data_IF_722375692093
#
_entry.id   IF_722375692093
#
_cell.length_a   1.000
_cell.length_b   1.000
_cell.length_c   1.000
_cell.angle_alpha   90.00
_cell.angle_beta   90.00
_cell.angle_gamma   90.00
#
_symmetry.space_group_name_H-M   'P 1'
#
loop_
_entity.id
_entity.type
_entity.pdbx_description
1 polymer ?
#
# COMPACT_ATOMS: atom_id res chain seq x y z
N UNK A 1 -9.35 40.53 -13.20
CA UNK A 1 -10.79 39.86 -12.39
C UNK A 1 -9.88 38.09 -12.38
N UNK A 2 -9.81 37.48 -11.79
CA UNK A 2 -8.78 36.77 -10.43
C UNK A 2 -8.38 35.25 -11.51
N UNK A 3 -7.49 35.24 -12.47
CA UNK A 3 -7.43 33.83 -13.32
C UNK A 3 -6.91 32.73 -12.12
N UNK A 4 -6.29 33.07 -11.09
CA UNK A 4 -6.12 32.18 -10.16
C UNK A 4 -7.44 31.43 -9.46
N UNK A 5 -7.90 32.22 -9.42
CA UNK A 5 -9.44 31.64 -9.19
C UNK A 5 -10.01 30.53 -9.88
N UNK A 6 -10.27 30.95 -11.28
CA UNK A 6 -10.50 29.67 -11.87
C UNK A 6 -9.77 29.18 -12.73
N UNK A 7 -8.56 28.74 -12.15
CA UNK A 7 -7.36 27.88 -11.99
C UNK A 7 -7.94 26.66 -10.81
N UNK A 8 -7.71 27.24 -9.73
CA UNK A 8 -8.36 26.54 -8.59
C UNK A 8 -9.56 25.44 -8.33
N UNK A 9 -11.10 26.74 -9.07
CA UNK A 9 -12.15 25.98 -9.08
C UNK A 9 -11.81 24.65 -10.13
N UNK A 10 -11.02 24.93 -11.09
CA UNK A 10 -10.67 23.59 -12.24
C UNK A 10 -10.39 22.48 -11.91
N UNK A 11 -9.03 23.08 -10.67
CA UNK A 11 -8.55 21.66 -10.05
C UNK A 11 -9.05 21.20 -8.98
N UNK A 12 -10.21 21.86 -8.23
CA UNK A 12 -10.50 21.19 -6.90
C UNK A 12 -12.13 20.30 -7.30
N UNK A 13 -12.07 20.88 -8.88
CA UNK A 13 -13.16 19.93 -8.78
C UNK A 13 -12.85 18.29 -9.01
N UNK A 14 -11.90 17.92 -9.40
CA UNK A 14 -11.37 16.45 -9.22
C UNK A 14 -11.34 15.92 -7.57
N UNK A 15 -11.54 16.76 -6.91
CA UNK A 15 -11.47 16.36 -5.32
C UNK A 15 -12.98 15.94 -5.10
N UNK A 16 -13.74 16.42 -5.34
CA UNK A 16 -15.27 15.93 -5.52
C UNK A 16 -15.32 14.15 -5.33
N UNK A 17 -15.27 13.66 -6.99
CA UNK A 17 -14.86 12.35 -7.36
C UNK A 17 -13.98 11.58 -6.68
N UNK A 18 -12.89 12.09 -6.16
CA UNK A 18 -11.89 11.40 -4.94
C UNK A 18 -12.35 10.99 -3.98
N UNK A 19 -13.41 12.55 -2.80
CA UNK A 19 -13.80 12.16 -2.07
C UNK A 19 -14.59 11.14 -2.23
N UNK A 20 -15.92 10.77 -2.94
CA UNK A 20 -16.43 10.12 -3.07
C UNK A 20 -16.02 9.04 -2.55
N UNK A 21 -14.99 8.28 -3.89
CA UNK A 21 -13.82 7.49 -3.88
C UNK A 21 -13.40 7.03 -2.17
N UNK A 22 -13.15 8.17 -1.77
CA UNK A 22 -12.59 7.76 -0.12
C UNK A 22 -13.29 7.40 1.12
N UNK A 23 -14.60 8.19 0.38
CA UNK A 23 -15.83 8.11 1.57
C UNK A 23 -16.27 6.48 1.40
N UNK A 24 -16.25 5.52 0.03
CA UNK A 24 -16.41 4.69 -0.01
C UNK A 24 -15.00 3.22 -0.23
N UNK A 25 -14.47 3.85 0.69
CA UNK A 25 -12.76 2.95 0.53
C UNK A 25 -12.70 1.79 1.06
N UNK A 26 -13.45 1.28 1.71
CA UNK A 26 -13.59 0.23 2.36
C UNK A 26 -14.47 -0.84 1.09
N UNK A 27 -15.44 -0.24 0.45
CA UNK A 27 -15.87 -0.70 -0.91
C UNK A 27 -15.14 -0.82 -2.14
N UNK A 28 -14.34 0.03 -2.26
CA UNK A 28 -13.52 0.96 -3.58
C UNK A 28 -12.23 0.09 -3.71
N UNK A 29 -11.42 -0.06 -2.61
CA UNK A 29 -10.12 -0.43 -2.23
C UNK A 29 -10.05 -1.46 -2.76
N UNK A 30 -11.24 -2.86 -3.04
CA UNK A 30 -11.33 -4.04 -3.31
C UNK A 30 -10.85 -3.87 -4.84
N UNK A 31 -12.10 -2.90 -5.33
CA UNK A 31 -12.53 -3.12 -6.57
C UNK A 31 -11.28 -2.52 -7.95
N UNK A 32 -10.23 -1.12 -7.18
CA UNK A 32 -9.57 -0.66 -7.70
C UNK A 32 -7.79 -1.71 -7.44
N UNK A 33 -8.31 -2.28 -6.10
CA UNK A 33 -6.73 -3.48 -6.70
C UNK A 33 -6.88 -4.99 -7.42
N UNK A 34 -8.11 -5.06 -7.53
CA UNK A 34 -8.85 -6.21 -8.53
C UNK A 34 -8.04 -5.54 -9.96
N UNK A 35 -8.69 -4.18 -10.04
CA UNK A 35 -8.29 -3.54 -11.37
C UNK A 35 -7.16 -2.99 -11.64
N UNK A 36 -6.41 -2.78 -10.65
CA UNK A 36 -4.52 -2.91 -10.67
C UNK A 36 -3.87 -4.28 -11.19
N UNK A 37 -4.12 -5.64 -10.61
CA UNK A 37 -3.76 -6.69 -10.41
C UNK A 37 -4.18 -7.01 -11.74
N UNK A 38 -5.80 -7.13 -12.34
CA UNK A 38 -5.88 -7.41 -13.90
C UNK A 38 -4.79 -6.70 -14.94
N UNK A 39 -4.64 -5.17 -14.80
CA UNK A 39 -3.94 -4.39 -15.84
C UNK A 39 -2.49 -4.93 -16.02
N UNK A 40 -2.00 -5.12 -14.13
CA UNK A 40 -0.37 -5.33 -14.56
C UNK A 40 -0.05 -6.85 -14.90
N UNK A 41 -1.40 -7.76 -14.72
CA UNK A 41 -1.30 -8.93 -15.28
C UNK A 41 -1.46 -9.04 -16.91
N UNK A 42 -2.21 -8.07 -17.66
CA UNK A 42 -2.58 -7.73 -19.24
C UNK A 42 -1.17 -7.81 -19.42
N UNK A 43 -0.48 -6.34 -18.73
CA UNK A 43 0.51 -5.88 -19.87
C UNK A 43 2.24 -6.62 -19.09
N UNK A 44 2.09 -7.43 -18.49
CA UNK A 44 2.96 -8.89 -18.29
C UNK A 44 2.94 -10.29 -18.93
N UNK A 45 1.56 -10.45 -19.23
CA UNK A 45 0.92 -11.92 -19.68
C UNK A 45 1.26 -11.55 -21.26
N UNK A 46 0.65 -10.17 -21.86
CA UNK A 46 0.56 -9.94 -23.16
C UNK A 46 1.87 -10.74 -23.82
N UNK A 47 3.06 -9.50 -23.88
CA UNK A 47 4.18 -9.41 -24.33
C UNK A 47 4.82 -11.07 -24.31
N UNK A 48 4.65 -11.87 -22.72
CA UNK A 48 5.00 -12.98 -22.92
C UNK A 48 4.59 -14.30 -23.94
N UNK A 49 3.05 -13.62 -24.21
CA UNK A 49 2.15 -14.64 -24.72
C UNK A 49 3.20 -14.83 -26.46
N UNK A 50 3.09 -13.27 -26.60
CA UNK A 50 3.32 -13.23 -28.00
C UNK A 50 4.56 -13.51 -28.40
N UNK A 51 5.80 -13.62 -27.46
CA UNK A 51 7.19 -14.44 -27.50
C UNK A 51 6.64 -15.70 -27.55
N UNK A 52 6.01 -16.08 -26.45
CA UNK A 52 6.17 -17.92 -27.05
C UNK A 52 5.04 -18.03 -28.81
N UNK A 53 3.87 -17.35 -28.99
CA UNK A 53 3.40 -17.51 -30.50
C UNK A 53 4.01 -17.34 -31.26
N UNK A 54 5.42 -16.29 -31.05
CA UNK A 54 6.73 -16.61 -32.22
C UNK A 54 7.14 -18.09 -32.58
N UNK A 55 7.25 -18.61 -31.32
CA UNK A 55 7.96 -20.03 -31.28
C UNK A 55 6.83 -21.27 -31.43
N UNK A 56 5.88 -21.29 -31.30
CA UNK A 56 4.69 -22.18 -31.29
C UNK A 56 3.91 -22.36 -32.77
N UNK A 57 4.25 -20.43 -33.47
CA UNK A 57 3.15 -20.32 -34.52
C UNK A 57 1.55 -20.28 -34.53
N UNK A 58 0.78 -20.60 -33.46
CA UNK A 58 -0.05 -20.64 -32.90
C UNK A 58 -0.87 -19.95 -31.73
N UNK A 59 -1.71 -18.48 -31.94
CA UNK A 59 -1.80 -18.03 -31.02
C UNK A 59 -2.51 -19.01 -30.07
N UNK A 60 -3.75 -19.81 -30.11
CA UNK A 60 -4.29 -20.49 -28.94
C UNK A 60 -3.54 -21.53 -28.49
N UNK A 61 -2.65 -21.76 -28.84
CA UNK A 61 -1.58 -23.14 -28.04
C UNK A 61 -0.48 -22.03 -27.44
N UNK A 62 -0.18 -20.71 -28.11
CA UNK A 62 0.37 -20.13 -26.97
C UNK A 62 0.18 -19.30 -25.44
N UNK A 63 -1.11 -19.03 -25.79
CA UNK A 63 -2.22 -18.71 -24.34
C UNK A 63 -2.10 -20.00 -23.90
N UNK A 64 -2.64 -21.14 -24.01
CA UNK A 64 -2.66 -22.02 -23.02
C UNK A 64 -1.35 -22.82 -22.56
N UNK A 65 -0.41 -22.82 -23.10
CA UNK A 65 0.86 -22.77 -22.55
C UNK A 65 1.40 -21.84 -21.59
N UNK A 66 1.44 -20.53 -21.75
CA UNK A 66 1.40 -19.07 -20.87
C UNK A 66 0.54 -19.37 -20.03
N UNK A 67 -0.40 -19.74 -20.11
CA UNK A 67 -1.34 -20.23 -18.66
C UNK A 67 -1.00 -21.23 -17.56
N UNK A 68 -1.00 -22.44 -18.30
CA UNK A 68 -0.37 -23.12 -17.59
C UNK A 68 0.92 -23.42 -17.10
N UNK A 69 1.66 -22.75 -17.80
CA UNK A 69 3.32 -22.11 -16.52
C UNK A 69 3.23 -21.11 -15.66
N UNK A 70 2.15 -20.19 -16.51
CA UNK A 70 1.47 -19.09 -14.81
C UNK A 70 1.33 -19.95 -13.82
N UNK A 71 0.13 -21.13 -14.13
CA UNK A 71 -0.36 -21.74 -12.68
C UNK A 71 0.61 -22.70 -12.05
N UNK A 72 1.60 -23.45 -12.60
CA UNK A 72 3.08 -23.89 -12.25
C UNK A 72 3.69 -23.06 -11.61
N UNK A 73 4.06 -22.33 -12.38
CA UNK A 73 4.64 -20.95 -11.43
C UNK A 73 4.66 -20.50 -10.32
N UNK A 74 2.81 -20.10 -10.13
CA UNK A 74 2.35 -19.72 -8.93
C UNK A 74 2.14 -20.70 -7.93
N UNK A 75 1.74 -22.18 -8.09
CA UNK A 75 2.15 -23.34 -7.28
C UNK A 75 3.56 -23.34 -6.63
N UNK A 76 4.40 -23.12 -7.53
CA UNK A 76 5.83 -23.31 -7.07
C UNK A 76 6.53 -22.23 -6.26
N UNK A 77 5.86 -20.75 -6.59
CA UNK A 77 6.12 -19.35 -5.95
C UNK A 77 5.24 -19.45 -4.55
N UNK A 78 4.14 -19.99 -4.39
CA UNK A 78 3.27 -19.73 -3.22
C UNK A 78 4.23 -20.77 -2.08
N UNK A 79 4.68 -21.87 -2.60
CA UNK A 79 5.58 -22.78 -1.42
C UNK A 79 6.34 -21.99 -1.14
N UNK A 80 7.01 -21.04 -1.68
CA UNK A 80 8.09 -20.00 -1.19
C UNK A 80 8.02 -18.67 -0.68
N UNK A 81 7.16 -17.87 -1.37
CA UNK A 81 7.34 -16.48 -1.23
C UNK A 81 6.30 -16.42 -0.09
N UNK A 82 4.84 -17.31 0.02
CA UNK A 82 4.59 -17.05 0.88
C UNK A 82 4.79 -17.14 2.78
N UNK A 83 5.08 -17.78 2.86
CA UNK A 83 6.18 -18.41 3.58
C UNK A 83 6.94 -17.40 4.62
N UNK A 84 8.06 -16.54 3.44
CA UNK A 84 9.32 -15.53 3.23
C UNK A 84 8.23 -14.25 3.87
N UNK A 85 7.03 -14.31 2.90
CA UNK A 85 6.20 -13.13 3.35
C UNK A 85 5.64 -13.35 4.86
N UNK A 86 5.11 -14.16 5.01
CA UNK A 86 4.43 -14.50 6.39
C UNK A 86 5.29 -14.29 7.19
N UNK A 87 6.79 -14.98 7.15
CA UNK A 87 7.97 -14.75 8.47
C UNK A 87 8.32 -13.51 8.26
N UNK A 88 8.11 -12.85 7.13
CA UNK A 88 9.43 -11.50 7.51
C UNK A 88 7.84 -9.74 8.02
N UNK A 89 6.43 -10.28 8.37
CA UNK A 89 5.26 -9.85 8.54
C UNK A 89 5.04 -10.17 9.47
N UNK A 90 5.57 -11.03 10.14
CA UNK A 90 5.51 -11.72 11.62
C UNK A 90 6.78 -11.14 12.22
N UNK A 91 8.20 -11.17 11.54
CA UNK A 91 8.92 -10.59 12.12
C UNK A 91 9.14 -8.80 11.86
N UNK A 92 8.55 -8.35 11.19
CA UNK A 92 7.93 -6.84 10.94
C UNK A 92 6.66 -6.25 12.25
N UNK A 93 5.93 -7.40 12.58
CA UNK A 93 5.22 -7.26 13.40
C UNK A 93 5.68 -7.28 15.04
N UNK A 94 6.54 -8.24 15.36
CA UNK A 94 7.46 -8.37 16.32
C UNK A 94 8.43 -6.98 16.64
N UNK A 95 8.66 -6.49 15.28
CA UNK A 95 9.59 -5.00 15.38
C UNK A 95 9.19 -3.88 15.23
N UNK A 96 7.52 -3.93 15.38
CA UNK A 96 6.52 -2.44 15.85
C UNK A 96 5.77 -3.26 16.62
N UNK A 97 6.18 -3.92 17.81
CA UNK A 97 5.59 -4.09 19.34
C UNK A 97 5.63 -2.98 20.00
N UNK A 98 4.55 -2.94 20.58
CA UNK A 98 4.41 -2.13 21.86
C UNK A 98 5.51 -1.62 22.71
N UNK A 99 6.34 -2.68 22.78
CA UNK A 99 7.96 -2.42 23.44
C UNK A 99 8.35 -1.30 22.86
N UNK A 100 8.54 -1.81 21.70
CA UNK A 100 9.35 -1.09 20.68
C UNK A 100 8.73 0.48 20.15
N UNK A 101 7.50 0.51 20.16
CA UNK A 101 6.98 1.84 19.61
C UNK A 101 7.13 2.99 21.44
N UNK A 102 6.99 2.09 22.17
CA UNK A 102 7.46 3.50 23.65
C UNK A 102 8.62 3.43 23.89
N UNK A 103 9.54 2.90 23.42
CA UNK A 103 11.02 2.70 23.03
C UNK A 103 11.51 4.18 22.36
N UNK A 104 10.91 4.04 20.95
CA UNK A 104 10.65 5.09 19.95
C UNK A 104 10.44 6.35 20.19
N UNK A 105 9.39 6.47 20.85
CA UNK A 105 8.68 7.53 21.53
C UNK A 105 9.25 8.32 22.67
N UNK A 106 9.64 7.28 23.83
CA UNK A 106 10.74 8.16 24.34
C UNK A 106 12.08 8.65 23.97
N UNK A 107 13.09 8.12 22.84
CA UNK A 107 13.67 8.25 22.09
C UNK A 107 13.13 9.74 22.02
N UNK A 108 12.01 9.65 20.87
CA UNK A 108 11.75 11.16 20.13
C UNK A 108 11.54 12.24 20.85
N UNK A 109 11.00 12.18 22.33
CA UNK A 109 10.46 12.98 23.37
C UNK A 109 11.82 13.51 23.59
N UNK A 110 12.49 12.95 24.12
CA UNK A 110 13.71 13.14 24.61
C UNK A 110 14.68 14.38 23.53
N UNK A 111 14.73 13.49 22.61
CA UNK A 111 15.33 14.42 21.48
C UNK A 111 14.63 15.83 20.91
N UNK A 112 13.34 15.77 20.88
CA UNK A 112 12.16 16.90 20.78
C UNK A 112 12.27 18.23 21.89
N UNK A 113 12.28 17.31 23.05
CA UNK A 113 12.83 18.13 24.05
C UNK A 113 13.86 19.11 24.39
N UNK A 114 15.18 18.48 23.54
CA UNK A 114 16.18 19.41 23.25
C UNK A 114 16.08 20.08 22.24
N UNK A 115 15.19 20.37 21.43
CA UNK A 115 15.35 20.78 20.17
C UNK A 115 14.04 21.47 19.68
N UNK A 116 12.90 21.94 20.62
CA UNK A 116 11.67 22.50 20.51
C UNK A 116 11.69 23.50 21.25
N UNK A 117 10.46 24.57 20.95
CA UNK A 117 10.34 25.26 21.83
C UNK A 117 9.44 24.92 22.70
N UNK A 118 9.24 24.98 24.62
CA UNK A 118 8.17 24.58 24.75
C UNK A 118 6.70 24.42 24.71
N UNK A 119 6.10 25.52 23.80
CA UNK A 119 4.80 25.32 23.00
C UNK A 119 4.63 24.35 22.19
N UNK A 120 5.74 24.19 21.56
CA UNK A 120 5.51 23.19 20.46
C UNK A 120 5.48 22.03 21.01
N UNK A 121 6.42 21.32 21.85
CA UNK A 121 7.14 20.33 22.94
C UNK A 121 5.58 20.06 23.43
N UNK A 122 4.99 20.71 23.96
CA UNK A 122 3.63 20.17 24.82
C UNK A 122 2.69 19.88 23.46
N UNK A 123 2.64 21.19 22.62
CA UNK A 123 1.31 19.98 21.41
C UNK A 123 2.20 18.45 20.64
N UNK A 124 3.01 18.66 20.54
CA UNK A 124 3.46 17.35 20.82
C UNK A 124 3.54 16.52 21.51
N UNK A 125 3.56 16.49 22.78
CA UNK A 125 3.78 15.20 23.88
C UNK A 125 1.92 15.47 23.97
N UNK A 126 0.78 16.32 23.67
CA UNK A 126 -0.54 16.17 23.76
C UNK A 126 -0.72 15.23 22.45
N UNK A 127 -0.08 15.33 21.58
CA UNK A 127 -0.89 14.60 20.04
C UNK A 127 -0.60 13.10 20.38
N UNK A 128 0.88 12.90 21.11
CA UNK A 128 1.39 11.72 21.02
C UNK A 128 1.19 10.71 22.22
N UNK A 129 0.32 11.33 22.88
CA UNK A 129 -0.31 10.67 24.03
C UNK A 129 -1.88 10.24 23.72
N UNK A 130 -2.45 11.37 23.06
CA UNK A 130 -3.79 10.82 22.05
C UNK A 130 -3.52 9.47 20.89
N UNK A 131 -2.14 9.41 19.94
CA UNK A 131 -1.66 8.23 19.38
C UNK A 131 -1.34 7.07 20.22
N UNK A 132 -1.29 7.60 21.67
CA UNK A 132 -0.33 6.43 22.72
C UNK A 132 -1.85 5.52 22.94
N UNK A 133 -2.59 6.37 23.06
CA UNK A 133 -4.50 5.94 23.58
C UNK A 133 -4.88 5.16 22.23
N UNK A 134 -4.81 5.93 21.38
CA UNK A 134 -5.58 4.90 19.79
C UNK A 134 -4.54 3.67 19.75
N UNK A 135 -3.29 3.76 19.67
CA UNK A 135 -2.65 2.77 19.31
C UNK A 135 -2.60 1.45 19.96
N UNK A 136 -2.75 1.93 21.70
CA UNK A 136 -3.17 1.06 23.28
C UNK A 136 -4.40 -0.05 22.66
N UNK A 137 -5.64 0.70 21.85
CA UNK A 137 -6.94 0.31 21.60
C UNK A 137 -6.68 -0.80 20.03
N UNK A 138 -5.44 -0.45 18.96
CA UNK A 138 -5.21 -1.07 18.14
C UNK A 138 -4.60 -2.73 18.47
N UNK A 139 -3.99 -2.45 19.76
CA UNK A 139 -3.07 -3.84 19.69
C UNK A 139 -3.94 -4.62 21.09
N UNK A 140 -5.00 -4.02 21.93
CA UNK A 140 -5.84 -4.63 22.77
C UNK A 140 -6.29 -6.04 22.14
#
# INVERSE_FOLDING_TARGET
MNKTSTFLIRNIWWLVPLSVVLLFWTHTAPILLMLAFAYLGRVVLYPIVRVIEKKTGNHNWSVIIVILALIVFLGILSKSVFPLIGNQITAFQSSLSMETLTKFQTKLTVVLESILPAYLFNFFNDVMTQMDSAFSEIWA
#
